data_IF_967002578522
#
_entry.id   IF_967002578522
#
_cell.length_a   1.000
_cell.length_b   1.000
_cell.length_c   1.000
_cell.angle_alpha   90.00
_cell.angle_beta   90.00
_cell.angle_gamma   90.00
#
_symmetry.space_group_name_H-M   'P 1'
#
loop_
_entity.id
_entity.type
_entity.pdbx_description
1 polymer ?
#
# COMPACT_ATOMS: atom_id res chain seq x y z
N UNK A 1 -3.66 71.80 23.33
CA UNK A 1 -3.91 71.64 21.67
C UNK A 1 -2.65 72.28 20.98
N UNK A 2 -2.29 71.47 19.69
CA UNK A 2 -1.60 71.66 18.75
C UNK A 2 -1.11 71.00 17.98
N UNK A 3 -2.16 70.50 16.68
CA UNK A 3 -2.01 69.37 15.70
C UNK A 3 -0.50 69.37 15.15
N UNK A 4 -0.01 68.40 14.81
CA UNK A 4 0.96 67.98 13.75
C UNK A 4 1.10 67.95 12.25
N UNK A 5 0.51 67.66 11.03
CA UNK A 5 0.36 67.28 10.18
C UNK A 5 1.35 66.29 9.75
N UNK A 6 0.98 64.79 8.85
CA UNK A 6 0.69 64.80 7.69
C UNK A 6 1.47 64.86 6.45
N UNK A 7 1.86 63.85 6.40
CA UNK A 7 2.95 63.95 4.86
C UNK A 7 2.85 62.16 4.10
N UNK A 8 2.40 62.46 3.11
CA UNK A 8 2.09 60.81 2.37
C UNK A 8 3.34 60.69 2.06
N UNK A 9 3.81 59.02 1.50
CA UNK A 9 4.48 58.53 0.78
C UNK A 9 3.86 57.43 -0.31
N UNK A 10 2.73 57.46 -1.28
CA UNK A 10 3.44 57.01 -2.58
C UNK A 10 3.87 55.17 -2.88
N UNK A 11 3.03 54.65 -3.09
CA UNK A 11 3.30 54.20 -4.15
C UNK A 11 3.87 52.92 -4.09
N UNK A 12 3.72 51.60 -4.35
CA UNK A 12 4.18 50.04 -4.96
C UNK A 12 2.82 49.35 -5.38
N UNK A 13 3.28 48.98 -6.98
CA UNK A 13 2.56 48.53 -7.69
C UNK A 13 2.79 47.40 -7.81
N UNK A 14 1.73 46.36 -7.83
CA UNK A 14 2.41 44.97 -8.69
C UNK A 14 3.35 43.95 -8.02
N UNK A 15 2.43 42.27 -8.07
CA UNK A 15 2.67 41.39 -8.30
C UNK A 15 1.85 40.24 -8.15
N UNK A 16 1.05 39.81 -8.84
CA UNK A 16 0.26 38.80 -9.22
C UNK A 16 1.15 37.40 -9.38
N UNK A 17 0.98 36.66 -8.39
CA UNK A 17 1.62 35.47 -8.76
C UNK A 17 1.44 34.45 -7.86
N UNK A 18 0.96 32.82 -7.68
CA UNK A 18 1.77 32.03 -7.37
C UNK A 18 0.39 31.82 -6.17
N UNK A 19 -0.55 30.72 -6.11
CA UNK A 19 -1.28 29.85 -5.71
C UNK A 19 -0.07 28.72 -5.56
N UNK A 20 0.32 28.42 -4.58
CA UNK A 20 1.04 27.58 -4.20
C UNK A 20 0.29 26.73 -2.74
N UNK A 21 -0.98 26.22 -2.96
CA UNK A 21 -1.50 25.12 -1.95
C UNK A 21 -0.07 24.21 -1.84
N UNK A 22 0.90 24.03 -0.85
CA UNK A 22 1.28 23.23 -0.70
C UNK A 22 0.51 22.03 -0.20
N UNK A 23 0.19 20.77 -0.92
CA UNK A 23 -0.13 19.69 -0.74
C UNK A 23 0.51 19.31 0.36
N UNK A 24 0.40 19.05 1.57
CA UNK A 24 1.46 18.04 2.15
C UNK A 24 1.09 16.82 1.86
N UNK A 25 2.18 16.33 1.08
CA UNK A 25 2.36 14.74 0.37
C UNK A 25 2.28 13.75 1.90
N UNK A 26 1.72 13.55 2.43
CA UNK A 26 1.63 12.15 3.01
C UNK A 26 3.12 11.88 3.40
N UNK A 27 3.38 12.11 4.25
CA UNK A 27 4.32 11.67 5.21
C UNK A 27 4.04 10.34 5.90
N UNK A 28 3.95 9.00 5.02
CA UNK A 28 4.00 7.95 5.33
C UNK A 28 4.61 7.82 6.28
N UNK A 29 4.09 7.36 7.06
CA UNK A 29 4.33 7.08 8.73
C UNK A 29 5.46 5.51 8.21
N UNK A 30 7.03 5.75 8.43
CA UNK A 30 7.39 4.55 8.45
C UNK A 30 7.28 3.83 9.29
N UNK A 31 6.40 2.92 9.32
CA UNK A 31 5.96 2.02 10.08
C UNK A 31 7.24 1.45 10.54
N UNK A 32 7.76 1.37 12.04
CA UNK A 32 8.71 0.76 13.38
C UNK A 32 8.29 -0.65 12.92
N UNK A 33 9.27 -0.92 12.35
CA UNK A 33 9.79 -2.94 11.97
C UNK A 33 9.44 -2.84 13.85
N UNK A 34 8.46 -3.60 14.61
CA UNK A 34 9.18 -4.06 15.77
C UNK A 34 10.09 -5.74 15.23
N UNK A 35 11.36 -5.36 15.70
CA UNK A 35 12.43 -6.49 15.69
C UNK A 35 11.94 -7.63 16.48
N UNK A 36 11.17 -8.39 16.23
CA UNK A 36 11.16 -9.86 17.12
C UNK A 36 11.02 -10.83 15.89
N UNK A 37 12.35 -11.99 16.30
CA UNK A 37 11.90 -13.35 15.77
C UNK A 37 12.55 -13.67 14.54
N UNK A 38 13.02 -13.77 14.00
CA UNK A 38 13.40 -14.71 12.31
C UNK A 38 13.06 -15.73 12.84
N UNK A 39 11.43 -15.87 12.63
CA UNK A 39 11.50 -17.38 12.37
C UNK A 39 11.74 -16.87 10.07
N UNK A 40 12.58 -17.68 9.64
CA UNK A 40 13.05 -17.81 8.33
C UNK A 40 12.05 -18.59 7.93
N UNK A 41 10.93 -17.92 7.53
CA UNK A 41 9.45 -18.24 6.66
C UNK A 41 9.62 -17.71 5.30
N UNK A 42 10.00 -18.62 4.42
CA UNK A 42 10.48 -18.39 2.86
C UNK A 42 9.06 -18.03 2.45
N UNK A 43 8.39 -17.19 1.72
CA UNK A 43 7.69 -16.79 0.72
C UNK A 43 8.02 -16.74 -0.28
N UNK A 44 7.12 -18.33 -0.73
CA UNK A 44 7.32 -19.26 -2.47
C UNK A 44 6.25 -18.15 -3.38
N UNK A 45 6.37 -17.65 -4.14
CA UNK A 45 5.70 -17.09 -5.13
C UNK A 45 5.57 -18.28 -6.44
N UNK A 46 4.23 -19.00 -6.73
CA UNK A 46 4.28 -19.67 -7.36
C UNK A 46 4.59 -19.36 -8.80
N UNK A 47 4.63 -20.03 -9.54
CA UNK A 47 4.67 -19.77 -11.29
C UNK A 47 3.65 -18.77 -11.76
N UNK A 48 3.78 -17.19 -12.23
CA UNK A 48 2.51 -16.71 -13.01
C UNK A 48 1.70 -17.33 -13.99
N UNK A 49 0.52 -17.39 -13.62
CA UNK A 49 -0.67 -18.01 -14.73
C UNK A 49 -1.34 -16.45 -15.10
N UNK A 50 -2.35 -17.26 -16.35
CA UNK A 50 -3.25 -16.42 -16.48
C UNK A 50 -4.40 -16.03 -15.67
N UNK A 51 -4.89 -15.18 -15.30
CA UNK A 51 -5.69 -14.80 -14.47
C UNK A 51 -7.36 -15.87 -15.03
N UNK A 52 -8.06 -16.63 -14.18
CA UNK A 52 -9.49 -16.82 -14.81
C UNK A 52 -10.45 -16.27 -14.94
N UNK A 53 -10.46 -14.84 -14.27
CA UNK A 53 -11.12 -13.80 -14.58
C UNK A 53 -10.20 -12.44 -14.87
N UNK A 54 -10.63 -11.69 -15.52
CA UNK A 54 -10.23 -10.13 -15.82
C UNK A 54 -10.52 -9.50 -14.63
N UNK A 55 -9.93 -8.94 -13.30
CA UNK A 55 -10.27 -8.27 -12.65
C UNK A 55 -10.09 -6.89 -12.97
N UNK A 56 -11.33 -5.94 -13.15
CA UNK A 56 -11.05 -4.47 -13.42
C UNK A 56 -11.28 -3.90 -12.51
N UNK A 57 -10.87 -2.91 -11.87
CA UNK A 57 -11.52 -1.84 -11.04
C UNK A 57 -11.27 -0.63 -11.73
N UNK A 58 -12.02 0.55 -11.42
CA UNK A 58 -11.82 2.11 -12.33
C UNK A 58 -11.43 1.28 -13.34
N UNK A 59 -11.60 0.69 -14.49
CA UNK A 59 -11.22 1.01 -15.68
C UNK A 59 -9.92 0.28 -15.93
N UNK A 60 -9.23 -0.03 -14.84
CA UNK A 60 -7.58 -0.88 -15.18
C UNK A 60 -7.77 -2.34 -14.46
N UNK A 61 -6.76 -3.21 -15.58
CA UNK A 61 -6.91 -4.51 -14.96
C UNK A 61 -6.07 -4.89 -14.15
N UNK A 62 -6.15 -5.47 -13.08
CA UNK A 62 -5.72 -5.93 -11.71
C UNK A 62 -5.21 -7.26 -12.21
N UNK A 63 -3.66 -7.50 -10.91
CA UNK A 63 -3.27 -8.41 -11.15
C UNK A 63 -4.51 -9.71 -10.15
N UNK A 64 -3.98 -10.47 -9.68
CA UNK A 64 -4.45 -11.37 -8.35
C UNK A 64 -3.49 -12.41 -7.70
N UNK A 65 -3.35 -12.46 -6.17
CA UNK A 65 -3.03 -12.95 -5.35
C UNK A 65 -3.66 -13.74 -5.27
N UNK A 66 -3.36 -15.02 -4.81
CA UNK A 66 -3.71 -16.44 -4.18
C UNK A 66 -3.19 -17.05 -3.02
N UNK A 67 -3.85 -16.55 -1.73
CA UNK A 67 -3.07 -16.87 -0.73
C UNK A 67 -3.08 -17.99 0.01
N UNK A 68 -2.53 -18.73 -0.15
CA UNK A 68 -2.16 -20.22 0.70
C UNK A 68 -1.37 -19.97 1.43
N UNK A 69 -1.53 -18.86 2.63
CA UNK A 69 -0.97 -19.10 3.68
C UNK A 69 -1.31 -19.39 5.28
N UNK A 70 -0.49 -20.06 5.90
CA UNK A 70 -0.77 -20.61 6.89
C UNK A 70 -0.18 -20.28 8.52
N UNK A 71 -0.90 -19.76 9.43
CA UNK A 71 -2.45 -19.92 9.89
C UNK A 71 -3.74 -19.11 9.20
N UNK A 72 -4.49 -19.79 8.88
CA UNK A 72 -5.56 -19.40 7.80
C UNK A 72 -5.95 -17.38 8.62
N UNK A 73 -5.79 -17.46 9.63
CA UNK A 73 -6.10 -16.55 10.62
C UNK A 73 -4.93 -15.55 10.41
N UNK A 74 -3.83 -16.01 9.72
CA UNK A 74 -2.96 -14.86 9.91
C UNK A 74 -3.70 -13.15 8.70
N UNK A 75 -2.98 -12.18 9.34
CA UNK A 75 -3.30 -10.73 9.18
C UNK A 75 -2.66 -10.50 7.54
N UNK A 76 -3.28 -9.96 6.40
CA UNK A 76 -2.46 -9.65 5.38
C UNK A 76 -2.35 -7.74 4.88
N UNK A 77 -1.45 -7.21 4.83
CA UNK A 77 -0.88 -5.98 4.76
C UNK A 77 -0.32 -5.80 3.40
N UNK A 78 -1.01 -4.89 2.68
CA UNK A 78 -0.38 -4.71 1.61
C UNK A 78 -0.11 -3.12 1.50
N UNK A 79 1.29 -2.79 1.35
CA UNK A 79 2.25 -1.59 0.87
C UNK A 79 1.82 -0.62 2.11
N UNK A 80 1.56 -1.24 3.19
CA UNK A 80 1.17 -0.57 4.84
C UNK A 80 -0.31 -0.96 5.09
N UNK A 81 -1.20 -0.83 4.01
CA UNK A 81 -2.74 -1.07 4.84
C UNK A 81 -2.81 -2.69 4.97
N UNK A 82 -4.28 -2.42 5.99
CA UNK A 82 -4.38 -4.06 5.97
C UNK A 82 -5.55 -4.35 5.49
N UNK A 83 -5.68 -5.19 4.67
CA UNK A 83 -6.43 -6.24 3.85
C UNK A 83 -7.79 -6.91 4.51
N UNK A 84 -7.00 -7.55 5.29
CA UNK A 84 -7.74 -8.72 5.93
C UNK A 84 -7.21 -10.15 6.55
N UNK A 85 -7.78 -10.84 6.34
CA UNK A 85 -7.13 -12.35 7.14
C UNK A 85 -6.94 -13.21 5.80
N UNK A 86 -5.49 -13.97 5.82
CA UNK A 86 -5.23 -14.68 4.26
C UNK A 86 -6.53 -15.57 4.13
N UNK A 87 -7.00 -16.24 4.75
CA UNK A 87 -8.33 -16.97 4.90
C UNK A 87 -9.68 -16.58 3.56
N UNK A 88 -9.91 -15.14 3.72
CA UNK A 88 -10.32 -14.22 2.76
C UNK A 88 -9.70 -14.85 1.65
N UNK A 89 -8.71 -14.75 0.75
CA UNK A 89 -8.39 -14.58 -0.06
C UNK A 89 -7.63 -15.91 -0.57
N UNK A 90 -7.98 -17.35 0.05
CA UNK A 90 -7.54 -18.18 -0.25
C UNK A 90 -8.19 -19.27 -1.35
N UNK A 91 -8.49 -18.79 -2.50
CA UNK A 91 -9.07 -19.48 -3.46
C UNK A 91 -10.57 -18.69 -3.84
N UNK A 92 -11.57 -19.35 -4.50
CA UNK A 92 -12.32 -19.23 -5.17
C UNK A 92 -13.83 -18.25 -4.06
N UNK A 93 -14.08 -17.81 -4.01
CA UNK A 93 -14.50 -16.85 -5.08
C UNK A 93 -13.19 -15.71 -4.78
N UNK A 94 -13.67 -15.42 -3.84
CA UNK A 94 -12.33 -14.48 -3.28
C UNK A 94 -10.45 -14.19 -3.11
N UNK A 95 -10.32 -13.95 -4.20
CA UNK A 95 -8.83 -13.95 -4.34
C UNK A 95 -8.59 -12.30 -3.88
N UNK A 96 -7.16 -11.64 -3.68
CA UNK A 96 -6.54 -10.33 -3.66
C UNK A 96 -6.55 -9.66 -4.91
N UNK A 97 -7.15 -8.71 -5.33
CA UNK A 97 -7.11 -8.12 -6.42
C UNK A 97 -5.98 -7.12 -6.53
N UNK A 98 -4.73 -6.53 -6.61
CA UNK A 98 -3.98 -5.86 -6.87
C UNK A 98 -3.52 -4.80 -8.51
N UNK A 99 -3.15 -3.19 -8.00
CA UNK A 99 -2.96 -2.48 -9.59
C UNK A 99 -1.71 -3.45 -9.94
N UNK A 100 -1.50 -2.99 -11.50
CA UNK A 100 -0.51 -3.68 -11.77
C UNK A 100 1.10 -2.60 -11.09
N UNK A 101 2.32 -3.17 -10.62
CA UNK A 101 2.92 -2.50 -9.72
C UNK A 101 4.21 -3.43 -8.91
N UNK A 102 4.96 -2.52 -8.30
CA UNK A 102 5.73 -3.27 -7.11
C UNK A 102 4.90 -3.32 -5.73
N UNK A 103 4.60 -4.04 -5.32
CA UNK A 103 3.49 -4.19 -3.81
C UNK A 103 4.72 -4.89 -2.50
N UNK A 104 4.54 -4.27 -1.35
CA UNK A 104 5.44 -5.07 -0.43
C UNK A 104 3.87 -5.44 0.31
N UNK A 105 4.06 -6.85 0.67
CA UNK A 105 3.41 -7.72 0.93
C UNK A 105 3.87 -7.98 2.46
N UNK A 106 3.21 -8.10 3.36
CA UNK A 106 3.51 -8.09 5.11
C UNK A 106 2.37 -9.76 5.48
N UNK A 107 2.83 -10.42 5.87
CA UNK A 107 1.39 -11.26 6.83
C UNK A 107 2.24 -11.36 8.16
N UNK A 108 1.27 -10.94 9.28
CA UNK A 108 0.98 -11.47 10.48
C UNK A 108 0.34 -12.30 11.27
N UNK A 109 1.17 -13.46 11.76
CA UNK A 109 -0.08 -14.47 12.71
C UNK A 109 -0.54 -13.60 13.99
N UNK A 110 -1.42 -14.42 14.26
CA UNK A 110 -2.23 -14.04 15.86
C UNK A 110 -0.85 -14.00 16.71
N UNK A 111 0.07 -14.87 16.40
CA UNK A 111 1.16 -15.28 17.27
C UNK A 111 2.44 -14.04 17.40
N UNK A 112 2.13 -13.15 16.39
CA UNK A 112 3.04 -12.20 16.07
C UNK A 112 4.29 -12.27 15.32
N UNK A 113 3.97 -13.78 14.53
CA UNK A 113 5.62 -13.70 13.58
C UNK A 113 4.57 -13.20 12.39
N UNK A 114 5.72 -12.38 11.91
CA UNK A 114 6.22 -11.37 10.92
C UNK A 114 6.53 -11.98 9.73
N UNK A 115 6.03 -11.91 8.32
CA UNK A 115 6.98 -11.95 7.08
C UNK A 115 6.60 -11.35 6.19
N UNK A 116 7.54 -10.62 5.33
CA UNK A 116 7.28 -9.66 4.03
C UNK A 116 8.23 -10.02 2.77
N UNK A 117 7.53 -9.32 1.49
CA UNK A 117 8.27 -9.67 0.54
C UNK A 117 7.57 -8.77 -0.80
N UNK A 118 8.61 -7.96 -1.43
CA UNK A 118 8.18 -7.23 -2.56
C UNK A 118 7.74 -8.32 -3.09
N UNK A 119 6.64 -8.17 -3.93
CA UNK A 119 5.96 -8.59 -5.21
C UNK A 119 5.98 -7.91 -6.72
N UNK A 120 6.08 -8.36 -7.68
CA UNK A 120 5.62 -7.35 -9.05
C UNK A 120 4.07 -8.44 -9.35
N UNK A 121 3.30 -7.11 -9.60
CA UNK A 121 1.88 -7.38 -9.93
C UNK A 121 2.09 -7.37 -11.37
N UNK A 122 1.45 -8.25 -11.96
CA UNK A 122 1.36 -7.81 -13.56
C UNK A 122 -0.73 -8.02 -13.84
N UNK A 123 -1.04 -6.80 -14.88
CA UNK A 123 -2.21 -7.16 -14.85
C UNK A 123 -2.61 -8.14 -15.40
N UNK A 124 -3.49 -8.97 -15.14
CA UNK A 124 -4.24 -10.11 -16.16
C UNK A 124 -3.52 -11.47 -15.54
N UNK A 125 -2.79 -11.61 -14.88
CA UNK A 125 -2.14 -12.13 -13.94
C UNK A 125 -2.19 -12.73 -12.12
N UNK A 126 -2.13 -14.02 -12.67
CA UNK A 126 -2.23 -14.48 -11.13
C UNK A 126 -1.33 -15.11 -10.71
N UNK A 127 -0.82 -14.86 -9.34
CA UNK A 127 -0.01 -15.83 -8.83
C UNK A 127 -0.15 -16.19 -7.69
N UNK A 128 0.28 -17.48 -7.38
CA UNK A 128 0.25 -18.04 -5.86
C UNK A 128 0.98 -17.87 -4.83
N UNK A 129 0.93 -17.30 -3.58
CA UNK A 129 1.83 -16.91 -2.78
C UNK A 129 1.55 -18.13 -1.48
N UNK A 130 2.59 -18.97 -1.46
CA UNK A 130 2.73 -20.41 -0.34
C UNK A 130 3.77 -19.87 0.82
N UNK A 131 3.09 -19.52 2.07
CA UNK A 131 4.25 -19.41 2.98
C UNK A 131 3.23 -20.58 4.18
N UNK A 132 4.22 -20.90 5.43
CA UNK A 132 3.87 -21.51 6.55
C UNK A 132 4.56 -20.59 7.86
N UNK A 133 3.65 -20.30 8.38
CA UNK A 133 4.57 -19.59 9.38
C UNK A 133 4.52 -20.15 10.66
N UNK A 134 3.89 -21.82 11.07
CA UNK A 134 3.56 -22.13 12.33
C UNK A 134 5.21 -22.26 13.07
#
# INVERSE_FOLDING_TARGET
>A
MRFRNRFLAFLAVGAIAGLLSASLVDARPRARFHRHGRTTAVIVLGKPRPASRAVVVNGARHGILDLNVKPKATSVWIDGTFRGTCDAFDGFPNKLALAPGMHTIKFVTPDGIEASRDVRVRAGVEVNVGLDLR
#
